data_IF_947242136951
#
_entry.id   IF_947242136951
#
_cell.length_a   1.000
_cell.length_b   1.000
_cell.length_c   1.000
_cell.angle_alpha   90.00
_cell.angle_beta   90.00
_cell.angle_gamma   90.00
#
_symmetry.space_group_name_H-M   'P 1'
#
loop_
_entity.id
_entity.type
_entity.pdbx_description
1 polymer ?
#
# COMPACT_ATOMS: atom_id res chain seq x y z
N UNK A 1 5.01 8.58 13.21
CA UNK A 1 5.84 9.15 11.66
C UNK A 1 7.27 9.53 11.99
N UNK A 2 7.92 9.38 13.11
CA UNK A 2 9.42 9.61 13.52
C UNK A 2 10.00 8.44 12.69
N UNK A 3 9.73 7.49 13.06
CA UNK A 3 10.19 5.98 12.48
C UNK A 3 10.06 5.86 10.69
N UNK A 4 9.80 7.02 9.94
CA UNK A 4 9.68 6.78 8.63
C UNK A 4 10.87 7.37 8.36
N UNK A 5 11.65 8.66 8.79
CA UNK A 5 12.63 9.31 8.62
C UNK A 5 14.04 8.65 9.80
N UNK A 6 14.05 8.50 10.73
CA UNK A 6 14.73 8.19 11.95
C UNK A 6 15.73 6.69 11.09
N UNK A 7 14.60 5.92 10.37
CA UNK A 7 15.73 4.75 10.16
C UNK A 7 16.31 5.03 8.91
N UNK A 8 16.62 6.40 8.35
CA UNK A 8 17.92 6.51 7.15
C UNK A 8 19.45 6.75 8.20
N UNK A 9 19.30 6.74 9.56
CA UNK A 9 20.30 7.32 9.97
C UNK A 9 21.60 5.43 10.13
N UNK A 10 20.38 4.52 9.91
CA UNK A 10 21.05 3.30 10.36
C UNK A 10 21.40 2.79 8.88
N UNK A 11 22.27 2.52 8.62
CA UNK A 11 22.96 1.79 7.36
C UNK A 11 22.41 0.34 6.93
N UNK A 12 22.12 -0.40 8.25
CA UNK A 12 21.40 -1.87 7.65
C UNK A 12 19.82 -1.36 7.30
N UNK A 13 19.06 -0.33 7.87
CA UNK A 13 18.10 0.22 7.18
C UNK A 13 17.95 0.40 5.69
N UNK A 14 18.83 1.50 5.59
CA UNK A 14 19.09 1.68 4.16
C UNK A 14 20.08 0.81 3.35
N UNK A 15 20.71 -0.24 3.71
CA UNK A 15 20.22 -1.73 2.85
C UNK A 15 19.23 -2.23 2.71
N UNK A 16 18.19 -2.64 3.31
CA UNK A 16 17.47 -2.83 3.19
C UNK A 16 16.10 -2.35 2.75
N UNK A 17 16.26 -1.10 2.50
CA UNK A 17 15.41 -0.12 1.73
C UNK A 17 16.09 -0.63 0.23
N UNK A 18 17.25 -0.73 -0.42
CA UNK A 18 17.76 -0.91 -1.34
C UNK A 18 17.59 -2.33 -1.81
N UNK A 19 17.57 -3.57 -0.89
CA UNK A 19 17.35 -4.78 -1.03
C UNK A 19 15.86 -5.33 -1.34
N UNK A 20 15.03 -4.62 -0.81
CA UNK A 20 13.16 -4.15 -0.75
C UNK A 20 13.12 -3.81 -2.05
N UNK A 21 13.33 -2.57 -2.68
CA UNK A 21 13.35 -1.61 -3.71
C UNK A 21 13.87 -2.44 -5.14
N UNK A 22 15.08 -3.62 -5.17
CA UNK A 22 15.36 -3.76 -5.72
C UNK A 22 14.82 -5.35 -5.98
N UNK A 23 14.52 -5.92 -5.01
CA UNK A 23 13.68 -7.47 -5.77
C UNK A 23 12.13 -7.16 -6.17
N UNK A 24 11.47 -5.93 -4.97
CA UNK A 24 10.22 -5.76 -5.76
C UNK A 24 10.18 -4.92 -7.22
N UNK A 25 11.23 -4.56 -7.90
CA UNK A 25 11.31 -3.82 -9.10
C UNK A 25 11.65 -5.16 -9.86
N UNK A 26 13.20 -6.04 -9.90
CA UNK A 26 12.74 -7.32 -10.57
C UNK A 26 12.12 -8.09 -10.84
N UNK A 27 11.23 -8.41 -9.68
CA UNK A 27 10.03 -9.28 -9.92
C UNK A 27 8.40 -8.53 -10.59
N UNK A 28 8.80 -6.90 -10.58
CA UNK A 28 7.78 -6.63 -11.56
C UNK A 28 8.26 -6.74 -12.88
N UNK A 29 9.23 -6.25 -13.27
CA UNK A 29 9.57 -6.21 -14.68
C UNK A 29 9.24 -7.22 -15.77
N UNK A 30 9.46 -8.59 -15.29
CA UNK A 30 8.94 -9.68 -16.27
C UNK A 30 7.29 -9.32 -16.56
N UNK A 31 6.42 -8.89 -15.54
CA UNK A 31 5.13 -8.37 -16.11
C UNK A 31 5.18 -7.09 -16.19
N UNK A 32 5.62 -5.84 -16.75
CA UNK A 32 5.44 -5.16 -17.64
C UNK A 32 5.00 -5.29 -18.77
N UNK A 33 5.97 -6.12 -19.36
CA UNK A 33 5.29 -6.81 -20.64
C UNK A 33 3.34 -7.33 -20.46
N UNK A 34 2.72 -7.55 -19.76
CA UNK A 34 1.79 -8.41 -19.74
C UNK A 34 0.50 -7.32 -18.67
N UNK A 35 0.28 -5.94 -19.68
CA UNK A 35 -0.77 -5.19 -18.77
C UNK A 35 -1.90 -5.12 -19.47
N UNK A 36 -2.79 -4.96 -18.38
CA UNK A 36 -4.21 -5.04 -18.36
C UNK A 36 -4.94 -3.45 -18.77
N UNK A 37 -4.04 -2.65 -18.64
CA UNK A 37 -4.33 -0.91 -18.99
C UNK A 37 -3.24 -0.73 -19.43
N UNK A 38 -2.91 -0.66 -20.36
CA UNK A 38 -1.80 0.03 -21.70
C UNK A 38 -1.40 1.43 -20.61
N UNK A 39 0.23 1.07 -20.13
CA UNK A 39 0.86 2.68 -19.65
C UNK A 39 0.64 2.81 -17.91
N UNK A 40 -0.38 2.19 -17.38
CA UNK A 40 -0.97 2.24 -16.64
C UNK A 40 -0.95 1.01 -15.04
N UNK A 41 -1.39 -0.29 -15.37
CA UNK A 41 -1.72 -1.33 -14.42
C UNK A 41 -0.83 -2.79 -15.11
N UNK A 42 -0.26 -3.79 -14.42
CA UNK A 42 0.18 -4.83 -15.79
C UNK A 42 -0.41 -5.96 -14.19
N UNK A 43 -0.70 -7.36 -14.67
CA UNK A 43 -0.81 -8.88 -13.45
C UNK A 43 0.22 -8.42 -12.63
N UNK A 44 0.16 -8.35 -11.09
CA UNK A 44 1.26 -7.67 -10.61
C UNK A 44 1.61 -9.03 -8.85
N UNK A 45 2.30 -10.21 -9.46
CA UNK A 45 2.36 -10.95 -8.40
C UNK A 45 3.48 -10.62 -7.43
N UNK A 46 4.18 -9.83 -7.42
CA UNK A 46 5.11 -8.71 -6.65
C UNK A 46 4.69 -8.01 -5.31
N UNK A 47 3.38 -7.80 -5.76
CA UNK A 47 2.61 -7.04 -5.04
C UNK A 47 2.81 -7.76 -3.54
N UNK A 48 2.85 -8.76 -3.52
CA UNK A 48 2.87 -9.63 -2.14
C UNK A 48 4.52 -9.02 -1.60
N UNK A 49 5.24 -8.37 -1.93
CA UNK A 49 6.49 -8.25 -1.51
C UNK A 49 6.73 -6.46 -0.88
N UNK A 50 5.72 -5.50 -1.08
CA UNK A 50 5.60 -4.45 -0.38
C UNK A 50 4.87 -4.91 0.86
N UNK A 51 4.12 -5.66 1.49
CA UNK A 51 3.38 -6.09 2.70
C UNK A 51 4.72 -7.05 3.43
N UNK A 52 5.10 -8.31 2.67
CA UNK A 52 6.06 -9.04 3.67
C UNK A 52 7.34 -8.29 4.15
N UNK A 53 8.02 -7.48 3.01
CA UNK A 53 9.28 -6.72 3.19
C UNK A 53 9.14 -5.88 4.42
N UNK A 54 7.83 -5.09 4.41
CA UNK A 54 7.51 -3.84 5.41
C UNK A 54 6.85 -5.02 7.32
N UNK A 55 6.41 -6.00 6.75
CA UNK A 55 5.89 -6.51 8.22
C UNK A 55 7.51 -6.99 8.52
N UNK A 56 8.78 -7.08 7.75
CA UNK A 56 10.06 -7.59 8.58
C UNK A 56 10.70 -6.47 8.76
N UNK A 57 10.96 -5.52 8.37
CA UNK A 57 11.55 -4.42 8.02
C UNK A 57 10.54 -3.03 7.99
N UNK A 58 9.72 -3.17 8.65
CA UNK A 58 9.04 -1.70 8.82
C UNK A 58 9.38 -0.74 7.96
N UNK A 59 9.57 0.35 8.17
CA UNK A 59 9.62 1.51 7.09
C UNK A 59 10.79 1.14 6.12
N UNK A 60 11.64 0.75 5.96
CA UNK A 60 12.61 0.44 5.19
C UNK A 60 11.73 -0.16 4.03
N UNK A 61 10.85 -1.57 4.26
CA UNK A 61 10.08 -2.34 3.40
C UNK A 61 9.22 -1.42 2.24
N UNK A 62 8.63 -0.20 2.98
CA UNK A 62 7.44 0.68 2.83
C UNK A 62 8.26 1.78 1.65
N UNK A 63 9.45 2.45 2.42
CA UNK A 63 9.99 3.02 1.06
C UNK A 63 11.20 1.71 0.05
N UNK A 64 10.98 0.78 0.32
CA UNK A 64 11.33 -0.18 -1.18
C UNK A 64 10.22 -0.61 -1.81
N UNK A 65 9.51 -0.18 -1.40
CA UNK A 65 8.07 -0.83 -2.36
C UNK A 65 7.85 0.79 -3.20
N UNK A 66 8.19 1.89 -2.45
CA UNK A 66 7.59 2.73 -3.44
C UNK A 66 8.95 3.31 -4.62
N UNK A 67 10.06 3.24 -4.34
CA UNK A 67 11.47 3.67 -4.86
C UNK A 67 11.29 2.07 -6.01
N UNK A 68 11.01 0.89 -5.24
CA UNK A 68 11.02 -0.33 -6.12
C UNK A 68 10.27 -0.64 -7.23
N UNK A 69 8.60 0.48 -7.24
CA UNK A 69 7.59 0.67 -8.33
C UNK A 69 8.02 1.81 -8.60
N UNK A 70 8.41 2.51 -8.53
CA UNK A 70 9.05 3.62 -9.53
C UNK A 70 10.33 3.27 -10.73
N UNK A 71 11.40 2.54 -10.08
CA UNK A 71 12.43 2.02 -10.27
C UNK A 71 11.82 0.82 -12.01
N UNK A 72 11.08 0.01 -11.43
CA UNK A 72 9.95 -0.43 -12.26
C UNK A 72 9.29 0.59 -13.65
N UNK A 73 8.62 1.24 -13.58
CA UNK A 73 7.83 2.25 -14.17
C UNK A 73 8.76 2.63 -15.59
N UNK A 74 10.07 2.92 -15.40
CA UNK A 74 11.10 3.19 -15.95
C UNK A 74 11.13 2.08 -17.11
N UNK A 75 10.70 1.04 -16.92
CA UNK A 75 11.10 -0.30 -18.08
C UNK A 75 9.58 -0.12 -18.98
N UNK A 76 8.91 1.10 -19.05
CA UNK A 76 7.40 1.60 -19.79
C UNK A 76 6.18 1.95 -19.72
N UNK A 77 6.08 2.08 -18.32
CA UNK A 77 4.86 3.16 -17.55
C UNK A 77 5.22 4.45 -16.80
N UNK A 78 6.44 4.96 -17.43
CA UNK A 78 6.82 6.07 -16.19
C UNK A 78 6.10 7.09 -17.08
N UNK A 79 5.72 7.98 -16.16
CA UNK A 79 5.20 9.36 -16.47
C UNK A 79 4.37 10.06 -15.06
N UNK A 80 3.87 11.10 -15.29
CA UNK A 80 3.08 11.99 -14.11
C UNK A 80 2.61 10.92 -13.19
N UNK A 81 1.65 9.81 -13.35
CA UNK A 81 0.75 8.88 -12.75
C UNK A 81 1.94 8.23 -11.56
N UNK A 82 3.65 8.21 -11.84
CA UNK A 82 4.30 7.79 -11.06
C UNK A 82 4.60 8.11 -9.47
N UNK A 83 4.00 9.93 -9.71
CA UNK A 83 4.06 10.01 -8.58
C UNK A 83 3.12 9.56 -7.80
N UNK A 84 1.98 9.60 -7.87
CA UNK A 84 1.00 8.80 -7.22
C UNK A 84 1.57 7.63 -6.59
N UNK A 85 1.94 6.54 -7.93
CA UNK A 85 2.41 5.22 -7.21
C UNK A 85 3.50 5.39 -6.39
N UNK A 86 4.34 6.30 -6.07
CA UNK A 86 5.14 6.36 -5.27
C UNK A 86 4.35 6.25 -4.00
N UNK A 87 3.17 7.39 -3.77
CA UNK A 87 2.50 7.34 -2.13
C UNK A 87 1.44 6.01 -2.03
N UNK A 88 1.48 5.33 -3.25
CA UNK A 88 -0.02 4.99 -2.92
C UNK A 88 0.70 3.08 -2.86
N UNK A 89 2.32 3.34 -3.43
CA UNK A 89 3.33 2.28 -2.94
C UNK A 89 3.95 2.16 -1.45
N UNK A 90 3.81 3.37 -0.87
CA UNK A 90 4.96 3.70 -0.13
C UNK A 90 3.60 2.72 1.15
N UNK A 91 2.41 3.96 0.95
CA UNK A 91 1.14 3.25 2.32
C UNK A 91 1.05 2.03 2.17
N UNK A 92 1.15 0.77 1.15
CA UNK A 92 0.76 -0.19 0.72
C UNK A 92 1.86 -0.84 1.40
N UNK A 93 2.82 -0.61 1.76
CA UNK A 93 4.39 -0.90 2.42
C UNK A 93 3.98 -0.95 3.87
N UNK A 94 3.65 0.53 4.62
CA UNK A 94 3.58 1.32 5.49
C UNK A 94 2.39 0.95 6.25
N UNK A 95 1.44 0.38 6.44
CA UNK A 95 0.06 -0.12 6.65
C UNK A 95 0.08 -1.03 7.54
N UNK A 96 1.20 -2.28 6.60
CA UNK A 96 1.10 -3.83 7.34
C UNK A 96 1.79 -4.09 8.76
N UNK A 97 3.12 -2.85 8.21
CA UNK A 97 3.81 -2.82 9.85
C UNK A 97 3.17 -2.14 10.99
N UNK A 98 2.18 -0.65 10.90
CA UNK A 98 1.71 -0.23 11.38
C UNK A 98 0.40 -1.24 12.46
N UNK A 99 -0.19 -1.90 11.12
CA UNK A 99 -1.56 -2.52 11.94
C UNK A 99 -0.97 -3.87 12.86
N UNK A 100 0.17 -4.56 12.29
CA UNK A 100 0.39 -5.48 12.88
C UNK A 100 1.15 -5.57 14.10
N UNK A 101 2.17 -4.74 13.88
CA UNK A 101 2.60 -4.02 15.15
C UNK A 101 1.69 -3.72 16.39
N UNK A 102 0.45 -2.99 15.79
CA UNK A 102 -0.63 -2.37 16.99
C UNK A 102 -1.33 -3.99 17.36
N UNK A 103 -1.81 -4.69 16.56
CA UNK A 103 -2.74 -6.00 17.00
C UNK A 103 -1.81 -6.96 17.55
N UNK A 104 -0.72 -7.16 17.60
CA UNK A 104 0.75 -8.50 17.42
C UNK A 104 1.72 -8.30 18.44
N UNK A 105 1.59 -6.65 18.36
CA UNK A 105 3.46 -6.28 18.91
C UNK A 105 4.40 -6.67 18.54
N UNK A 106 5.54 -6.76 18.63
CA UNK A 106 6.55 -7.35 18.09
C UNK A 106 6.68 -8.73 18.23
N UNK A 107 6.27 -9.43 18.23
CA UNK A 107 6.23 -11.42 17.89
C UNK A 107 5.89 -11.44 16.59
N UNK A 108 7.25 -12.91 16.27
CA UNK A 108 7.15 -13.07 15.13
C UNK A 108 6.11 -13.03 14.26
N UNK A 109 6.45 -13.01 12.96
CA UNK A 109 5.84 -12.44 12.00
C UNK A 109 4.76 -13.65 11.50
N UNK A 110 5.22 -14.62 11.82
CA UNK A 110 4.46 -16.04 11.30
C UNK A 110 3.05 -16.37 11.38
N UNK A 111 2.15 -16.79 10.42
CA UNK A 111 0.86 -16.90 10.56
C UNK A 111 0.64 -18.44 10.77
N UNK A 112 0.16 -18.45 11.99
CA UNK A 112 0.34 -19.54 13.03
C UNK A 112 -1.29 -20.15 13.21
N UNK A 113 -1.84 -18.99 13.80
CA UNK A 113 -3.23 -18.91 14.26
C UNK A 113 -4.23 -18.30 13.22
N UNK A 114 -5.60 -19.25 12.96
CA UNK A 114 -6.81 -18.21 12.54
C UNK A 114 -7.01 -17.17 12.52
N UNK A 115 -6.72 -16.38 13.91
CA UNK A 115 -6.94 -15.09 13.89
C UNK A 115 -5.69 -14.03 13.47
N UNK A 116 -4.70 -14.68 12.97
CA UNK A 116 -3.75 -14.06 12.75
C UNK A 116 -3.56 -14.42 11.25
N UNK A 117 -4.19 -14.90 10.43
CA UNK A 117 -4.80 -15.02 8.83
C UNK A 117 -5.91 -13.95 8.80
N UNK A 118 -7.12 -14.04 9.61
CA UNK A 118 -7.28 -12.75 9.63
C UNK A 118 -7.16 -11.69 9.54
N UNK A 119 -6.25 -11.17 10.36
CA UNK A 119 -5.78 -9.73 10.67
C UNK A 119 -4.67 -9.52 9.59
N UNK A 120 -3.93 -10.67 8.83
CA UNK A 120 -3.17 -10.35 7.22
C UNK A 120 -4.83 -10.22 6.36
N UNK A 121 -5.46 -10.86 6.52
CA UNK A 121 -6.74 -10.87 5.24
C UNK A 121 -7.07 -9.30 5.43
N UNK A 122 -7.35 -8.63 6.83
CA UNK A 122 -7.46 -7.51 6.87
C UNK A 122 -6.48 -6.03 6.46
N UNK A 123 -5.40 -6.40 7.36
CA UNK A 123 -4.17 -5.78 6.58
C UNK A 123 -4.12 -5.81 4.88
N UNK A 124 -4.01 -6.83 4.50
CA UNK A 124 -3.85 -7.00 3.04
C UNK A 124 -5.17 -5.90 2.45
N UNK A 125 -6.06 -6.11 2.69
CA UNK A 125 -7.72 -5.44 2.13
C UNK A 125 -7.71 -3.99 2.23
N UNK A 126 -6.99 -3.05 3.78
CA UNK A 126 -7.03 -2.12 3.96
C UNK A 126 -5.43 -1.07 3.09
N UNK A 127 -4.60 -2.28 3.44
CA UNK A 127 -3.43 -1.78 2.58
C UNK A 127 -3.63 -1.27 1.01
N UNK A 128 -4.30 -2.61 0.35
CA UNK A 128 -4.68 -2.68 -1.07
C UNK A 128 -5.68 -1.32 -1.44
N UNK A 129 -6.55 -1.35 -0.46
CA UNK A 129 -7.97 -0.23 -0.63
C UNK A 129 -7.23 1.30 -0.64
N UNK A 130 -6.12 1.28 0.35
CA UNK A 130 -5.55 2.86 0.46
C UNK A 130 -4.46 3.26 -1.02
N UNK A 131 -3.78 1.84 -1.32
CA UNK A 131 -2.86 1.96 -2.78
C UNK A 131 -3.84 2.52 -3.43
N UNK A 132 -4.97 1.72 -3.73
CA UNK A 132 -5.83 2.03 -5.16
C UNK A 132 -6.67 3.41 -5.24
N UNK A 133 -6.99 3.81 -3.93
CA UNK A 133 -7.62 4.87 -3.99
C UNK A 133 -6.67 6.04 -4.18
N UNK A 134 -5.50 6.25 -3.51
CA UNK A 134 -4.59 7.32 -3.47
C UNK A 134 -4.07 7.79 -4.97
N UNK A 135 -3.63 6.08 -5.84
CA UNK A 135 -3.41 6.34 -7.13
C UNK A 135 -4.64 6.48 -8.36
N UNK A 136 -5.93 6.13 -7.88
CA UNK A 136 -7.16 6.14 -8.85
C UNK A 136 -7.51 7.96 -8.61
N UNK A 137 -7.73 8.36 -7.25
CA UNK A 137 -7.62 10.00 -7.30
C UNK A 137 -6.51 10.56 -7.72
N UNK A 138 -5.47 10.31 -7.60
CA UNK A 138 -4.18 11.01 -8.29
C UNK A 138 -4.16 11.08 -9.90
N UNK A 139 -4.66 9.64 -10.38
CA UNK A 139 -4.67 9.47 -11.90
C UNK A 139 -6.28 10.68 -12.33
N UNK A 140 -6.77 10.68 -11.19
CA UNK A 140 -8.34 11.28 -11.42
C UNK A 140 -7.81 12.79 -12.26
N UNK A 141 -6.78 13.23 -11.35
CA UNK A 141 -6.28 14.55 -11.37
C UNK A 141 -5.18 14.70 -12.68
N UNK A 142 -5.34 14.08 -13.49
CA UNK A 142 -4.41 14.13 -15.12
C UNK A 142 -5.29 13.49 -15.83
N UNK A 143 -6.39 13.31 -15.82
CA UNK A 143 -7.56 12.90 -17.04
C UNK A 143 -7.67 11.08 -16.49
N UNK A 144 -7.44 10.38 -16.19
CA UNK A 144 -7.84 8.85 -15.64
C UNK A 144 -9.05 8.74 -14.76
N UNK A 145 -10.08 8.23 -15.26
CA UNK A 145 -10.82 8.35 -14.31
C UNK A 145 -11.08 7.57 -13.29
N UNK A 146 -11.35 7.60 -11.44
CA UNK A 146 -11.09 6.58 -10.54
C UNK A 146 -11.78 5.76 -10.81
N UNK A 147 -12.43 5.53 -11.71
CA UNK A 147 -13.02 4.44 -11.74
C UNK A 147 -12.79 3.12 -12.07
N UNK A 148 -11.79 3.95 -13.38
CA UNK A 148 -11.13 2.92 -14.66
C UNK A 148 -9.97 2.44 -13.91
N UNK A 149 -9.34 2.48 -12.81
CA UNK A 149 -8.39 1.24 -12.16
C UNK A 149 -8.33 1.27 -10.99
N UNK A 150 -9.26 1.46 -10.43
CA UNK A 150 -9.39 1.43 -8.71
C UNK A 150 -9.65 -0.04 -8.22
N UNK A 151 -11.00 -0.46 -9.38
CA UNK A 151 -11.11 -1.83 -9.03
C UNK A 151 -9.74 -2.87 -9.66
N UNK A 152 -8.99 -2.69 -10.73
CA UNK A 152 -7.82 -3.32 -11.12
C UNK A 152 -6.60 -3.58 -10.05
N UNK A 153 -6.57 -2.35 -9.47
CA UNK A 153 -5.50 -1.71 -8.52
C UNK A 153 -5.51 -2.82 -7.51
N UNK A 154 -7.28 -2.64 -6.92
CA UNK A 154 -7.44 -3.27 -5.57
C UNK A 154 -7.70 -4.73 -5.83
N UNK A 155 -7.85 -5.28 -6.90
CA UNK A 155 -8.16 -7.26 -7.20
C UNK A 155 -6.85 -7.21 -7.40
N UNK A 156 -5.69 -6.93 -7.82
CA UNK A 156 -4.34 -7.49 -8.41
C UNK A 156 -4.07 -7.53 -6.91
N UNK A 157 -3.59 -6.24 -5.91
CA UNK A 157 -3.20 -6.61 -4.69
C UNK A 157 -4.09 -7.53 -3.57
N UNK A 158 -5.72 -7.36 -3.62
CA UNK A 158 -6.04 -8.58 -3.19
C UNK A 158 -5.59 -10.16 -3.23
N UNK A 159 -5.43 -10.49 -4.28
CA UNK A 159 -5.52 -11.69 -5.00
C UNK A 159 -3.90 -12.33 -4.93
N UNK A 160 -2.99 -11.26 -5.23
CA UNK A 160 -1.76 -12.10 -4.38
C UNK A 160 -1.18 -11.53 -3.43
N UNK A 161 -2.29 -10.78 -2.40
CA UNK A 161 -1.72 -10.65 -1.44
C UNK A 161 -2.31 -11.72 -0.46
N UNK A 162 -3.52 -11.40 -0.33
CA UNK A 162 -4.16 -13.11 0.11
C UNK A 162 -3.45 -14.15 0.40
N UNK A 163 -3.41 -14.26 -0.99
CA UNK A 163 -2.45 -16.11 -1.69
C UNK A 163 -0.82 -16.08 -1.57
N UNK A 164 -0.17 -15.26 -1.55
CA UNK A 164 1.05 -15.39 -1.48
C UNK A 164 2.23 -14.18 -0.73
N UNK A 165 1.57 -13.95 0.23
CA UNK A 165 1.98 -13.43 1.73
C UNK A 165 2.09 -14.25 2.66
N UNK A 166 0.75 -14.86 3.24
CA UNK A 166 0.79 -15.94 4.23
C UNK A 166 2.20 -16.94 4.16
N UNK A 167 2.23 -17.51 3.03
CA UNK A 167 3.34 -18.44 2.48
C UNK A 167 4.68 -18.21 2.82
N UNK A 168 4.98 -16.30 1.95
CA UNK A 168 5.80 -15.95 1.86
C UNK A 168 6.87 -15.50 3.80
N UNK A 169 5.69 -15.02 4.10
CA UNK A 169 5.97 -14.98 5.95
C UNK A 169 6.38 -16.27 6.24
N UNK A 170 5.66 -17.32 6.42
CA UNK A 170 5.63 -18.41 7.16
C UNK A 170 7.26 -18.91 6.52
N UNK A 171 7.84 -18.68 5.35
CA UNK A 171 8.93 -19.11 4.43
C UNK A 171 10.28 -18.47 4.97
N UNK A 172 9.80 -17.05 5.32
CA UNK A 172 11.01 -16.63 5.53
C UNK A 172 11.51 -16.00 7.05
N UNK A 173 10.08 -16.16 7.57
CA UNK A 173 10.26 -15.83 9.36
C UNK A 173 11.80 -16.21 9.97
N UNK A 174 11.90 -17.76 9.76
CA UNK A 174 13.22 -18.41 10.34
C UNK A 174 14.13 -17.58 9.25
N UNK A 175 14.55 -17.61 8.47
CA UNK A 175 15.69 -16.88 8.21
C UNK A 175 16.08 -15.36 8.33
N UNK A 176 14.88 -13.99 8.43
CA UNK A 176 14.67 -12.96 8.87
C UNK A 176 15.04 -12.77 10.06
N UNK A 177 14.77 -13.85 11.15
CA UNK A 177 14.78 -13.95 12.66
C UNK A 177 16.27 -13.84 12.63
N UNK A 178 17.21 -15.59 12.18
CA UNK A 178 18.47 -15.71 12.55
C UNK A 178 19.36 -14.74 12.01
N UNK A 179 18.98 -13.73 10.99
CA UNK A 179 19.93 -12.84 10.62
C UNK A 179 19.72 -11.49 11.27
N UNK A 180 18.56 -11.56 12.43
CA UNK A 180 18.57 -10.57 13.10
C UNK A 180 18.10 -9.09 12.10
N UNK A 181 17.21 -9.24 11.23
CA UNK A 181 16.86 -7.93 10.62
C UNK A 181 15.53 -7.29 10.46
N UNK A 182 15.01 -7.91 11.79
CA UNK A 182 13.60 -7.59 12.06
C UNK A 182 13.58 -5.96 12.37
N UNK A 183 12.63 -4.82 11.82
CA UNK A 183 13.03 -3.85 12.23
C UNK A 183 12.76 -3.44 13.91
N UNK A 184 12.50 -4.03 14.51
CA UNK A 184 12.69 -3.90 16.12
C UNK A 184 13.85 -3.91 16.45
N UNK A 185 14.49 -4.81 15.43
CA UNK A 185 15.95 -5.12 16.30
C UNK A 185 17.00 -4.80 16.36
N UNK A 186 16.71 -4.13 14.73
CA UNK A 186 17.97 -2.60 14.52
C UNK A 186 17.77 -1.33 15.34
N UNK A 187 16.44 -1.34 15.36
CA UNK A 187 15.63 0.77 15.83
C UNK A 187 15.56 0.82 16.94
N UNK A 188 15.97 1.83 17.41
CA UNK A 188 15.76 2.00 19.18
C UNK A 188 14.63 1.75 19.44
N UNK A 189 14.18 1.90 20.55
CA UNK A 189 12.61 1.40 21.08
C UNK A 189 12.37 3.50 20.94
N UNK A 190 12.89 4.13 21.60
CA UNK A 190 12.25 5.40 20.77
C UNK A 190 12.17 6.32 19.58
N UNK A 191 12.71 5.42 18.52
CA UNK A 191 12.39 5.77 17.07
C UNK A 191 11.07 5.47 16.97
N UNK A 192 10.41 4.27 17.70
CA UNK A 192 8.93 4.16 17.08
C UNK A 192 7.94 5.52 17.77
N UNK A 193 7.05 5.26 16.83
CA UNK A 193 5.77 6.36 17.34
C UNK A 193 4.86 6.01 18.00
N UNK A 194 4.13 6.62 18.83
CA UNK A 194 3.12 5.52 19.91
C UNK A 194 1.94 5.51 18.69
N UNK A 195 1.02 4.65 19.05
CA UNK A 195 0.06 4.32 18.34
C UNK A 195 -1.49 4.74 19.23
N UNK A 196 -1.38 5.47 20.03
CA UNK A 196 -1.85 6.21 20.85
C UNK A 196 -3.47 6.49 20.16
N UNK A 197 -3.79 6.98 18.61
CA UNK A 197 -5.14 7.60 18.48
C UNK A 197 -5.12 6.28 17.27
N UNK A 198 -4.46 5.50 16.85
CA UNK A 198 -4.66 4.43 15.64
C UNK A 198 -5.79 3.94 15.34
N UNK A 199 -6.53 3.57 16.52
CA UNK A 199 -8.20 2.87 16.62
C UNK A 199 -8.83 3.61 16.08
N UNK A 200 -8.69 4.82 16.38
CA UNK A 200 -9.70 6.32 15.59
C UNK A 200 -9.83 6.36 14.05
N UNK A 201 -7.94 6.30 14.15
CA UNK A 201 -7.35 6.47 12.39
C UNK A 201 -7.82 5.48 11.58
N UNK A 202 -7.92 4.26 12.02
CA UNK A 202 -8.16 2.94 11.22
C UNK A 202 -9.82 3.05 10.83
N UNK A 203 -10.55 3.60 11.97
CA UNK A 203 -12.20 3.69 11.85
C UNK A 203 -12.07 4.65 10.41
N UNK A 204 -11.64 6.06 11.01
CA UNK A 204 -11.76 6.68 10.15
C UNK A 204 -11.17 6.83 8.57
N UNK A 205 -10.39 6.15 8.60
CA UNK A 205 -9.94 5.64 7.18
C UNK A 205 -10.45 4.41 6.44
N UNK A 206 -11.16 3.88 7.55
CA UNK A 206 -11.93 2.95 6.16
C UNK A 206 -13.16 3.26 5.86
N UNK A 207 -14.09 4.36 6.87
CA UNK A 207 -14.96 5.20 6.13
C UNK A 207 -14.62 6.04 5.21
N UNK A 208 -13.39 6.76 4.90
CA UNK A 208 -12.67 7.40 3.76
C UNK A 208 -12.48 6.86 2.58
N UNK A 209 -12.39 5.21 2.87
CA UNK A 209 -11.97 4.30 1.98
C UNK A 209 -13.19 4.05 0.92
N UNK A 210 -14.92 3.69 2.09
CA UNK A 210 -15.81 3.60 2.01
C UNK A 210 -16.03 4.79 0.76
N UNK A 211 -16.35 6.05 1.54
CA UNK A 211 -16.76 6.89 0.89
C UNK A 211 -15.67 7.36 -0.83
N UNK A 212 -14.32 7.12 -0.48
CA UNK A 212 -13.76 6.70 -1.88
C UNK A 212 -14.06 6.21 -2.85
N UNK A 213 -14.33 5.23 -2.51
CA UNK A 213 -15.50 4.22 -3.70
C UNK A 213 -16.91 4.74 -4.03
N UNK A 214 -17.76 5.09 -3.48
CA UNK A 214 -19.00 5.59 -3.74
C UNK A 214 -18.85 6.69 -3.80
N UNK A 215 -17.77 7.88 -4.12
CA UNK A 215 -18.03 8.83 -5.04
C UNK A 215 -17.67 8.42 -6.28
N UNK A 216 -16.25 7.94 -6.35
CA UNK A 216 -15.25 7.90 -7.28
C UNK A 216 -16.58 6.78 -8.71
N UNK A 217 -17.48 6.34 -7.90
CA UNK A 217 -18.46 4.96 -8.90
C UNK A 217 -19.69 6.12 -8.78
N UNK A 218 -19.72 7.36 -8.85
CA UNK A 218 -21.12 8.22 -8.68
C UNK A 218 -21.22 8.13 -10.18
N UNK A 219 -20.60 8.67 -11.15
CA UNK A 219 -20.47 8.60 -12.63
C UNK A 219 -21.10 7.37 -13.37
N UNK A 220 -20.35 6.26 -13.07
CA UNK A 220 -20.81 4.57 -13.29
C UNK A 220 -22.15 4.81 -13.19
N UNK A 221 -22.69 4.88 -12.02
CA UNK A 221 -23.99 4.73 -10.98
C UNK A 221 -24.91 5.54 -11.93
N UNK A 222 -24.66 6.61 -11.88
CA UNK A 222 -25.50 7.63 -12.46
C UNK A 222 -26.29 7.68 -14.14
N UNK A 223 -25.07 6.91 -14.82
CA UNK A 223 -25.04 6.60 -16.38
C UNK A 223 -25.63 5.03 -15.98
N UNK A 224 -25.45 4.45 -15.35
CA UNK A 224 -26.40 3.03 -15.46
C UNK A 224 -27.94 2.99 -15.17
N UNK A 225 -28.22 4.02 -14.27
CA UNK A 225 -29.11 3.97 -13.09
C UNK A 225 -30.03 5.45 -13.51
N UNK A 226 -29.75 6.39 -14.32
CA UNK A 226 -30.02 7.63 -14.47
C UNK A 226 -30.37 8.26 -13.07
N UNK A 227 -30.14 7.82 -11.78
CA UNK A 227 -29.98 8.48 -10.53
C UNK A 227 -28.70 9.41 -10.41
N UNK A 228 -28.66 10.42 -9.70
CA UNK A 228 -27.34 11.35 -8.83
C UNK A 228 -26.75 11.57 -10.13
N UNK A 229 -27.60 12.12 -11.19
CA UNK A 229 -26.67 12.97 -12.29
C UNK A 229 -25.90 14.44 -11.47
N UNK A 230 -26.82 14.88 -10.64
CA UNK A 230 -26.74 15.71 -9.93
C UNK A 230 -25.25 15.90 -8.96
N UNK A 231 -25.01 14.63 -9.00
CA UNK A 231 -23.71 14.33 -8.00
C UNK A 231 -22.46 14.17 -9.11
N UNK A 232 -22.57 13.42 -10.17
CA UNK A 232 -21.62 13.45 -11.06
C UNK A 232 -20.62 14.13 -10.97
N UNK A 233 -20.92 15.56 -11.06
CA UNK A 233 -19.77 15.88 -11.08
C UNK A 233 -18.72 15.51 -9.75
N UNK A 234 -19.18 15.34 -8.91
CA UNK A 234 -18.62 15.42 -7.54
C UNK A 234 -17.10 14.03 -7.97
N UNK A 235 -17.61 13.06 -8.31
CA UNK A 235 -15.90 12.73 -8.79
C UNK A 235 -15.04 12.88 -9.59
N UNK A 236 -15.73 13.83 -10.76
CA UNK A 236 -14.55 14.94 -11.72
C UNK A 236 -14.05 15.82 -11.24
N UNK A 237 -14.87 16.72 -10.15
CA UNK A 237 -13.97 17.41 -9.43
C UNK A 237 -12.05 17.72 -9.13
N UNK A 238 -11.74 18.16 -9.50
CA UNK A 238 -10.67 18.00 -9.11
C UNK A 238 -9.88 18.36 -8.05
N UNK A 239 -10.57 19.30 -6.97
CA UNK A 239 -10.67 19.43 -5.16
C UNK A 239 -10.99 18.38 -4.84
N UNK A 240 -12.15 17.82 -4.70
CA UNK A 240 -12.66 16.28 -4.15
C UNK A 240 -11.40 15.17 -4.47
N UNK A 241 -11.07 14.91 -5.77
CA UNK A 241 -9.87 14.47 -5.67
C UNK A 241 -9.04 14.81 -5.00
N UNK A 242 -8.12 15.50 -4.19
CA UNK A 242 -7.35 16.24 -4.00
C UNK A 242 -7.68 16.16 -2.08
N UNK A 243 -8.64 16.41 -2.31
CA UNK A 243 -9.22 16.34 -0.68
C UNK A 243 -9.09 14.62 -0.12
N UNK A 244 -9.76 14.10 -1.05
CA UNK A 244 -10.10 12.21 -0.97
C UNK A 244 -8.76 11.72 -0.54
N UNK A 245 -7.71 12.17 -1.38
CA UNK A 245 -6.12 11.39 -1.52
C UNK A 245 -5.29 11.75 -0.29
N UNK A 246 -5.36 13.25 0.13
CA UNK A 246 -4.67 13.78 1.33
C UNK A 246 -5.62 13.29 2.21
N UNK A 247 -6.75 13.25 2.35
CA UNK A 247 -7.21 12.63 3.79
C UNK A 247 -6.93 11.64 4.07
N UNK A 248 -7.18 10.53 3.29
CA UNK A 248 -6.96 8.95 2.81
C UNK A 248 -4.79 8.76 3.69
N UNK A 249 -4.31 10.09 2.86
CA UNK A 249 -2.86 9.93 3.24
C UNK A 249 -2.58 10.11 4.39
N UNK A 250 -2.98 11.33 5.78
CA UNK A 250 -3.16 11.67 6.51
C UNK A 250 -3.51 10.58 7.81
N UNK A 251 -4.74 9.72 7.51
CA UNK A 251 -5.21 9.13 8.34
C UNK A 251 -4.37 7.67 8.51
N UNK A 252 -3.72 7.46 7.14
CA UNK A 252 -3.28 6.18 7.17
C UNK A 252 -1.94 6.11 7.37
N UNK A 253 -1.21 7.80 7.58
CA UNK A 253 0.08 7.55 8.43
C UNK A 253 -0.05 7.95 9.40
N UNK A 254 -1.33 8.34 10.50
CA UNK A 254 -1.72 7.91 12.03
C UNK A 254 -2.49 6.29 11.96
N UNK A 255 -2.59 5.59 11.51
CA UNK A 255 -2.54 4.75 11.85
C UNK A 255 -1.15 3.77 12.36
#
# INVERSE_FOLDING_TARGET
>A
MKEIISMWEHTKMVVLVAISAGLYAALLLPFKMIQIIPGFTEIRPAVCLPIVCSLFFGPAGAWGACIGNLVADFAGQFGPGSLFGLAGNFLYGYLPYRIWKKYKGNISKKVSRFKDFLLLIFIVVISSAVCSSVISWGLQLIGLPFYSVSWIILLNNLIFGISLVPVLLNWLDKRVNAWQLNYEEIMPKNSITDQRYSSIAIIILVCLLIASFIIGYIPVISKITGHFNEFAGLANDPVTAVLMMVLIIIFALLV
#
